data_IF_177249237247
#
_entry.id   IF_177249237247
#
_cell.length_a   1.000
_cell.length_b   1.000
_cell.length_c   1.000
_cell.angle_alpha   90.00
_cell.angle_beta   90.00
_cell.angle_gamma   90.00
#
_symmetry.space_group_name_H-M   'P 1'
#
loop_
_entity.id
_entity.type
_entity.pdbx_description
1 polymer ?
#
# COMPACT_ATOMS: atom_id res chain seq x y z
N UNK A 1 21.22 8.95 21.04
CA UNK A 1 20.85 9.58 19.86
C UNK A 1 19.58 9.03 19.15
N UNK A 2 18.62 9.32 19.12
CA UNK A 2 17.78 8.22 18.00
C UNK A 2 17.85 9.28 16.98
N UNK A 3 17.86 9.41 15.89
CA UNK A 3 18.01 9.90 14.73
C UNK A 3 16.41 10.50 14.10
N UNK A 4 15.79 10.93 14.46
CA UNK A 4 14.48 11.55 13.72
C UNK A 4 14.04 10.84 12.40
N UNK A 5 13.60 10.03 12.02
CA UNK A 5 13.02 9.33 10.90
C UNK A 5 12.23 10.52 10.48
N UNK A 6 12.45 11.06 9.07
CA UNK A 6 11.92 11.92 8.83
C UNK A 6 10.82 11.44 7.06
N UNK A 7 10.19 12.03 6.52
CA UNK A 7 9.62 11.80 4.89
C UNK A 7 11.00 11.40 4.10
N UNK A 8 12.12 12.52 4.37
CA UNK A 8 12.86 12.19 3.34
C UNK A 8 13.76 11.13 3.26
N UNK A 9 14.34 11.42 4.56
CA UNK A 9 15.35 10.19 4.76
C UNK A 9 14.63 8.49 4.67
N UNK A 10 13.03 8.71 4.34
CA UNK A 10 12.54 7.46 4.17
C UNK A 10 12.87 7.12 2.63
N UNK A 11 12.37 8.48 1.69
CA UNK A 11 12.50 8.37 0.53
C UNK A 11 14.35 8.03 0.03
N UNK A 12 15.18 8.20 0.61
CA UNK A 12 16.40 7.86 0.53
C UNK A 12 16.67 6.39 0.77
N UNK A 13 16.32 5.62 1.83
CA UNK A 13 16.12 4.45 2.44
C UNK A 13 15.51 3.55 1.33
N UNK A 14 14.40 3.89 1.12
CA UNK A 14 13.70 3.10 -0.37
C UNK A 14 14.83 3.32 -1.45
N UNK A 15 15.14 4.58 -2.06
CA UNK A 15 16.44 4.57 -2.73
C UNK A 15 17.64 3.59 -2.55
N UNK A 16 17.45 2.75 -1.83
CA UNK A 16 19.11 2.17 -1.31
C UNK A 16 18.48 0.86 -0.59
N UNK A 17 16.75 0.26 -1.05
CA UNK A 17 16.34 -0.73 -1.05
C UNK A 17 15.96 -1.38 0.94
N UNK A 18 15.84 -0.07 1.40
CA UNK A 18 15.25 -0.27 2.75
C UNK A 18 13.97 0.61 3.10
N UNK A 19 13.54 -0.17 3.72
CA UNK A 19 11.90 0.03 4.43
C UNK A 19 11.82 0.06 5.60
N UNK A 20 11.32 0.91 6.63
CA UNK A 20 10.62 0.97 7.66
C UNK A 20 9.50 0.23 8.30
N UNK A 21 9.74 -0.76 9.34
CA UNK A 21 8.83 -1.65 10.44
C UNK A 21 8.66 -1.22 11.45
N UNK A 22 7.40 -1.19 12.05
CA UNK A 22 7.09 -1.41 13.47
C UNK A 22 6.89 -2.64 14.15
N UNK A 23 7.25 -3.17 15.55
CA UNK A 23 6.81 -4.85 15.84
C UNK A 23 5.63 -4.59 15.70
N UNK A 24 5.32 -3.97 16.37
CA UNK A 24 3.43 -3.95 16.20
C UNK A 24 2.68 -2.72 16.48
N UNK A 25 1.58 -2.11 15.86
CA UNK A 25 0.86 -1.00 16.12
C UNK A 25 0.74 -0.32 17.27
N UNK A 26 1.30 -0.51 17.90
CA UNK A 26 1.41 -0.28 19.73
C UNK A 26 2.86 0.04 20.09
N UNK A 27 3.43 -0.11 19.51
CA UNK A 27 4.96 0.28 19.62
C UNK A 27 5.10 1.35 19.26
N UNK A 28 6.42 2.67 19.15
CA UNK A 28 6.69 3.91 19.43
C UNK A 28 7.82 3.41 18.22
N UNK A 29 8.72 2.40 18.47
CA UNK A 29 10.10 2.55 17.67
C UNK A 29 9.94 2.26 16.32
N UNK A 30 10.81 2.47 15.54
CA UNK A 30 11.11 1.69 13.84
C UNK A 30 12.04 1.31 13.65
N UNK A 31 12.32 -0.10 12.79
CA UNK A 31 13.64 -0.53 12.90
C UNK A 31 13.38 -0.46 11.35
N UNK A 32 14.61 -0.65 10.38
CA UNK A 32 14.93 -0.55 9.46
C UNK A 32 15.07 -1.96 9.08
N UNK A 33 14.62 -2.66 7.60
CA UNK A 33 14.54 -4.00 6.75
C UNK A 33 15.14 -3.38 5.66
N UNK A 34 16.68 -4.86 5.28
CA UNK A 34 16.84 -5.30 4.28
C UNK A 34 17.12 -6.37 4.02
N UNK A 35 16.01 -6.37 3.37
CA UNK A 35 16.13 -8.05 2.91
C UNK A 35 17.25 -8.12 1.77
N UNK A 36 18.00 -10.06 1.72
CA UNK A 36 18.90 -9.93 1.29
C UNK A 36 18.33 -10.71 0.12
N UNK A 37 16.92 -11.03 -0.29
CA UNK A 37 16.02 -11.05 -1.57
C UNK A 37 14.84 -10.69 -1.07
N UNK A 38 14.50 -10.04 -2.45
CA UNK A 38 13.67 -9.28 -2.63
C UNK A 38 12.47 -9.76 -3.13
N UNK A 39 10.77 -9.74 -2.59
CA UNK A 39 9.82 -9.77 -3.60
C UNK A 39 9.56 -8.79 -4.46
N UNK A 40 9.31 -9.29 -5.47
CA UNK A 40 8.75 -8.36 -6.84
C UNK A 40 7.56 -9.04 -7.93
N UNK A 41 6.93 -7.53 -8.11
CA UNK A 41 5.48 -8.65 -9.22
C UNK A 41 5.76 -7.58 -10.45
N UNK A 42 6.74 -8.36 -11.09
CA UNK A 42 6.91 -7.88 -12.29
C UNK A 42 5.42 -7.37 -12.91
N UNK A 43 5.56 -6.18 -13.66
CA UNK A 43 4.47 -5.57 -14.38
C UNK A 43 4.23 -6.26 -15.31
N UNK A 44 4.87 -6.91 -16.23
CA UNK A 44 4.72 -7.77 -17.55
C UNK A 44 4.49 -9.13 -16.64
N UNK A 45 3.30 -10.01 -17.31
CA UNK A 45 3.25 -11.23 -16.63
C UNK A 45 2.12 -11.14 -15.33
N UNK A 46 1.70 -10.18 -15.23
CA UNK A 46 1.18 -10.83 -13.58
C UNK A 46 -0.10 -11.65 -13.91
N UNK A 47 0.06 -12.27 -13.39
CA UNK A 47 -0.92 -13.31 -13.19
C UNK A 47 -2.61 -13.19 -12.71
N UNK A 48 -3.38 -12.80 -13.47
CA UNK A 48 -5.30 -12.25 -13.64
C UNK A 48 -5.64 -13.64 -13.09
N UNK A 49 -6.33 -14.54 -12.11
CA UNK A 49 -6.73 -15.57 -12.82
C UNK A 49 -8.11 -15.21 -13.56
N UNK A 50 -9.08 -16.44 -13.91
CA UNK A 50 -10.04 -15.98 -15.38
C UNK A 50 -10.92 -15.33 -14.44
N UNK A 51 -11.50 -16.02 -13.09
CA UNK A 51 -12.64 -15.62 -12.30
C UNK A 51 -12.08 -14.02 -11.79
N UNK A 52 -11.09 -13.23 -11.59
CA UNK A 52 -10.28 -12.11 -11.34
C UNK A 52 -10.54 -11.61 -12.66
N UNK A 53 -10.61 -11.47 -14.08
CA UNK A 53 -11.14 -10.78 -15.01
C UNK A 53 -11.84 -11.02 -15.56
N UNK A 54 -12.72 -11.71 -15.10
CA UNK A 54 -14.36 -11.21 -15.74
C UNK A 54 -15.04 -10.22 -14.14
N UNK A 55 -14.40 -10.44 -12.66
CA UNK A 55 -14.84 -9.13 -12.09
C UNK A 55 -14.18 -8.04 -12.13
N UNK A 56 -12.87 -7.86 -13.09
CA UNK A 56 -12.65 -6.48 -13.06
C UNK A 56 -13.35 -5.72 -14.16
N UNK A 57 -13.74 -7.09 -15.85
CA UNK A 57 -15.20 -6.00 -16.68
C UNK A 57 -16.07 -6.02 -16.30
N UNK A 58 -16.62 -6.40 -14.88
CA UNK A 58 -17.89 -6.19 -14.83
C UNK A 58 -17.82 -4.71 -14.10
N UNK A 59 -16.80 -4.19 -13.54
CA UNK A 59 -16.69 -2.82 -13.36
C UNK A 59 -17.36 -2.44 -11.67
N UNK A 60 -17.54 -3.93 -10.53
CA UNK A 60 -18.34 -3.56 -9.32
C UNK A 60 -17.93 -2.26 -8.32
N UNK A 61 -16.42 -2.04 -8.75
CA UNK A 61 -15.93 -1.22 -7.65
C UNK A 61 -15.81 -0.27 -8.71
N UNK A 62 -15.99 1.25 -8.29
CA UNK A 62 -15.16 2.14 -8.55
C UNK A 62 -13.85 2.31 -8.28
N UNK A 63 -13.06 2.35 -9.29
CA UNK A 63 -11.68 2.33 -8.62
C UNK A 63 -10.88 4.32 -8.75
N UNK A 64 -10.83 4.37 -7.84
CA UNK A 64 -9.96 5.91 -7.45
C UNK A 64 -8.04 6.14 -6.79
N UNK A 65 -7.91 7.01 -7.66
CA UNK A 65 -6.76 7.23 -7.09
C UNK A 65 -6.16 8.44 -5.85
N UNK A 66 -5.93 8.20 -5.32
CA UNK A 66 -5.30 9.40 -4.12
C UNK A 66 -6.73 10.05 -3.49
N UNK A 67 -8.03 9.76 -3.21
CA UNK A 67 -9.24 10.12 -2.45
C UNK A 67 -9.59 10.21 -1.69
N UNK A 68 -9.00 9.34 -0.72
CA UNK A 68 -8.69 9.19 0.62
C UNK A 68 -7.68 7.93 1.32
N UNK A 69 -6.69 8.64 0.92
CA UNK A 69 -5.61 7.90 1.59
C UNK A 69 -5.68 7.89 3.11
N UNK A 70 -5.49 8.80 3.73
CA UNK A 70 -5.50 8.38 5.19
C UNK A 70 -6.71 7.29 5.83
N UNK A 71 -7.70 6.83 5.04
CA UNK A 71 -8.49 5.98 5.09
C UNK A 71 -8.05 4.58 4.67
N UNK A 72 -7.19 4.76 3.68
CA UNK A 72 -6.59 3.42 3.26
C UNK A 72 -5.79 2.86 4.11
N UNK A 73 -4.58 3.92 4.56
CA UNK A 73 -3.66 3.17 5.85
C UNK A 73 -4.15 3.14 6.71
N UNK A 74 -5.26 3.88 7.24
CA UNK A 74 -6.07 3.12 8.47
C UNK A 74 -6.74 2.13 8.59
N UNK A 75 -7.69 1.66 7.22
CA UNK A 75 -7.90 0.09 6.89
C UNK A 75 -6.68 -0.88 6.64
N UNK A 76 -5.34 -0.77 6.15
CA UNK A 76 -4.57 -1.18 6.00
C UNK A 76 -4.33 -1.62 7.74
N UNK A 77 -4.03 -0.86 8.34
CA UNK A 77 -3.52 -1.06 9.62
C UNK A 77 -4.91 -1.52 11.08
N UNK A 78 -6.18 -2.31 10.57
CA UNK A 78 -7.10 -2.65 11.05
C UNK A 78 -6.28 -4.38 11.45
N UNK A 79 -6.82 -4.69 12.17
CA UNK A 79 -6.49 -6.07 12.82
C UNK A 79 -7.40 -6.54 11.71
N UNK A 80 -7.25 -8.36 11.68
CA UNK A 80 -8.06 -9.38 10.94
C UNK A 80 -7.76 -10.50 11.79
N UNK A 81 -9.33 -11.20 10.47
CA UNK A 81 -9.03 -12.79 11.40
C UNK A 81 -7.99 -13.56 11.88
N UNK A 82 -7.06 -13.65 10.40
CA UNK A 82 -5.91 -14.29 10.39
C UNK A 82 -4.75 -13.05 10.67
N UNK A 83 -4.91 -11.72 11.29
CA UNK A 83 -3.84 -10.73 11.87
C UNK A 83 -3.92 -10.25 12.67
N UNK A 84 -3.72 -10.73 14.35
CA UNK A 84 -4.12 -10.09 15.59
C UNK A 84 -3.25 -8.75 15.27
N UNK A 85 -2.52 -8.72 14.96
CA UNK A 85 -1.13 -7.58 15.05
C UNK A 85 -0.85 -6.67 13.57
N UNK A 86 -0.49 -5.64 13.41
CA UNK A 86 -0.15 -4.78 12.22
C UNK A 86 1.14 -4.32 12.51
N UNK A 87 1.94 -4.31 11.57
CA UNK A 87 3.26 -3.43 11.92
C UNK A 87 3.10 -2.10 11.59
N UNK A 88 1.80 -1.31 11.28
CA UNK A 88 1.58 0.05 10.77
C UNK A 88 1.30 0.26 12.17
N UNK A 89 2.18 1.22 12.72
CA UNK A 89 2.23 2.27 13.98
C UNK A 89 1.86 3.66 13.63
N UNK A 90 1.55 4.35 15.05
CA UNK A 90 1.29 5.94 14.43
C UNK A 90 2.26 6.55 13.94
N UNK A 91 3.22 6.02 13.69
CA UNK A 91 4.78 6.99 13.20
C UNK A 91 4.92 6.96 11.67
N UNK A 92 4.44 5.33 11.43
CA UNK A 92 4.33 4.93 9.94
C UNK A 92 3.13 5.68 9.54
N UNK A 93 1.95 6.02 10.00
CA UNK A 93 0.67 6.31 9.64
C UNK A 93 1.01 7.91 9.13
N UNK A 94 1.66 8.96 10.22
CA UNK A 94 2.45 9.59 10.20
C UNK A 94 3.43 9.87 9.02
N UNK A 95 4.31 9.14 8.87
CA UNK A 95 5.41 9.23 7.70
C UNK A 95 4.71 9.53 6.25
N UNK A 96 3.61 8.34 6.58
CA UNK A 96 3.28 7.89 4.62
C UNK A 96 2.43 9.04 4.85
N UNK A 97 1.44 9.62 5.51
CA UNK A 97 1.09 10.47 5.20
C UNK A 97 0.94 11.55 4.49
N UNK A 98 2.45 12.17 4.90
CA UNK A 98 3.58 13.11 5.06
C UNK A 98 3.84 12.87 3.22
N UNK A 99 4.55 11.50 3.09
CA UNK A 99 4.83 11.62 1.60
C UNK A 99 3.98 11.41 1.13
N UNK A 100 2.26 11.23 1.22
CA UNK A 100 1.66 11.14 0.15
C UNK A 100 1.41 12.85 -0.27
N UNK A 101 0.97 13.76 1.00
CA UNK A 101 0.90 15.01 0.84
C UNK A 101 2.40 15.74 -0.09
N UNK A 102 3.42 14.46 0.37
CA UNK A 102 4.55 15.09 -0.91
C UNK A 102 4.78 14.63 -2.28
N UNK A 103 3.41 13.92 -2.44
CA UNK A 103 3.12 13.35 -3.99
C UNK A 103 3.99 12.06 -4.02
N UNK A 104 4.81 11.57 -3.10
CA UNK A 104 5.82 10.67 -3.19
C UNK A 104 4.61 9.08 -2.67
N UNK A 105 3.66 9.15 -2.27
CA UNK A 105 3.29 8.14 -1.61
C UNK A 105 1.76 7.76 -2.20
N UNK A 106 0.93 7.31 -2.73
CA UNK A 106 -0.23 6.77 -3.90
C UNK A 106 -1.15 6.19 -3.11
N UNK A 107 -2.65 6.10 -3.28
CA UNK A 107 -3.38 5.09 -2.61
C UNK A 107 -4.25 4.67 -3.99
N UNK A 108 -4.59 3.04 -4.22
CA UNK A 108 -5.50 2.89 -4.90
C UNK A 108 -6.76 2.48 -4.13
N UNK A 109 -7.83 2.67 -4.60
CA UNK A 109 -9.43 2.87 -4.11
C UNK A 109 -10.03 2.11 -4.66
N UNK A 110 -10.87 0.93 -4.06
CA UNK A 110 -11.95 0.44 -4.84
C UNK A 110 -13.23 0.85 -3.83
N UNK A 111 -14.48 1.18 -4.20
CA UNK A 111 -15.75 2.13 -4.06
C UNK A 111 -16.47 1.05 -4.39
N UNK A 112 -17.58 0.77 -3.75
CA UNK A 112 -18.85 0.63 -4.18
C UNK A 112 -19.98 0.89 -3.44
N UNK A 113 -20.99 1.76 -3.70
CA UNK A 113 -22.18 1.64 -2.50
C UNK A 113 -21.61 2.69 -1.92
N UNK A 114 -21.12 4.19 -2.32
CA UNK A 114 -20.02 4.97 -1.40
C UNK A 114 -19.40 4.42 -0.10
N UNK A 115 -18.55 3.52 -0.37
CA UNK A 115 -18.03 2.54 0.92
C UNK A 115 -16.59 2.02 0.00
N UNK A 116 -15.60 2.37 0.98
CA UNK A 116 -14.59 1.97 0.75
C UNK A 116 -14.27 0.57 0.85
N UNK A 117 -14.17 -0.25 0.07
CA UNK A 117 -14.42 -1.84 0.17
C UNK A 117 -12.89 -2.19 -0.40
N UNK A 118 -11.48 -1.85 -0.17
CA UNK A 118 -10.80 -2.66 -0.92
C UNK A 118 -9.75 -1.37 -1.18
N UNK A 119 -8.47 -1.72 -1.39
CA UNK A 119 -7.43 -0.73 -1.61
C UNK A 119 -6.34 -1.34 -1.17
N UNK A 120 -5.00 -0.40 -1.85
CA UNK A 120 -3.32 -0.59 -1.39
C UNK A 120 -2.49 0.83 -1.30
N UNK A 121 -1.93 0.81 -0.66
CA UNK A 121 -0.78 2.17 -0.85
C UNK A 121 0.19 1.62 -1.33
N UNK A 122 1.06 2.42 -1.62
CA UNK A 122 2.81 2.42 -1.81
C UNK A 122 3.61 3.64 -1.60
N UNK A 123 4.88 3.47 -2.26
CA UNK A 123 6.00 4.84 -2.79
C UNK A 123 6.36 4.74 -3.87
N UNK A 124 5.74 5.97 -4.71
CA UNK A 124 6.83 5.68 -6.41
C UNK A 124 8.24 6.77 -6.58
N UNK A 125 9.13 5.60 -6.79
CA UNK A 125 10.08 6.51 -7.02
C UNK A 125 10.65 6.03 -8.14
N UNK A 126 10.51 6.92 -9.27
CA UNK A 126 10.94 6.85 -10.35
C UNK A 126 10.06 6.06 -11.69
N UNK A 127 10.04 4.74 -11.81
CA UNK A 127 9.49 3.94 -12.31
C UNK A 127 8.86 3.13 -11.69
N UNK A 128 9.22 2.67 -10.39
CA UNK A 128 9.23 1.74 -9.49
C UNK A 128 8.16 2.26 -8.07
N UNK A 129 7.00 1.25 -7.85
CA UNK A 129 6.24 1.40 -7.20
C UNK A 129 6.72 0.13 -6.11
N UNK A 130 6.58 0.36 -4.53
CA UNK A 130 6.85 0.00 -3.54
C UNK A 130 5.68 -0.30 -2.46
N UNK A 131 4.79 -1.44 -3.14
CA UNK A 131 3.62 -1.93 -2.55
C UNK A 131 3.81 -2.09 -0.96
N UNK A 132 3.24 -1.24 -0.37
CA UNK A 132 3.53 -1.48 1.16
C UNK A 132 2.37 -2.16 2.14
N UNK A 133 1.19 -1.92 1.59
CA UNK A 133 0.20 -2.82 2.34
C UNK A 133 -1.13 -2.84 1.39
N UNK A 134 -2.09 -3.59 1.65
CA UNK A 134 -3.45 -3.75 1.20
C UNK A 134 -4.69 -4.07 2.04
N UNK A 135 -5.80 -3.61 1.93
CA UNK A 135 -6.84 -4.51 2.84
C UNK A 135 -8.04 -4.78 1.63
N UNK A 136 -8.58 -5.60 2.12
CA UNK A 136 -10.28 -6.22 1.57
C UNK A 136 -11.20 -6.49 2.33
N UNK A 137 -12.37 -5.48 2.34
CA UNK A 137 -13.54 -5.90 2.81
C UNK A 137 -14.79 -6.21 1.80
N UNK A 138 -14.47 -6.38 0.71
CA UNK A 138 -15.08 -7.55 -0.32
C UNK A 138 -14.61 -8.01 -0.73
N UNK A 139 -15.07 -9.39 -1.73
CA UNK A 139 -14.31 -10.20 -2.69
C UNK A 139 -13.59 -9.69 -3.70
N UNK A 140 -12.40 -10.08 -3.84
CA UNK A 140 -11.57 -9.24 -5.15
C UNK A 140 -11.06 -7.92 -4.65
N UNK A 141 -11.73 -6.99 -3.81
CA UNK A 141 -11.66 -5.50 -3.78
C UNK A 141 -10.03 -5.09 -3.98
N UNK A 142 -9.11 -5.83 -3.22
CA UNK A 142 -7.57 -5.23 -3.00
C UNK A 142 -6.90 -6.03 -4.34
N UNK A 143 -7.44 -7.05 -4.63
CA UNK A 143 -6.93 -7.77 -6.16
C UNK A 143 -7.21 -6.56 -7.00
N UNK A 144 -8.62 -6.66 -7.42
CA UNK A 144 -8.51 -5.08 -8.37
C UNK A 144 -7.68 -3.91 -8.24
N UNK A 145 -7.92 -3.36 -6.75
CA UNK A 145 -6.87 -2.58 -6.83
C UNK A 145 -5.42 -2.71 -7.17
N UNK A 146 -5.21 -3.69 -7.12
CA UNK A 146 -3.56 -4.26 -7.75
C UNK A 146 -3.61 -4.34 -9.36
N UNK A 147 -4.98 -5.10 -9.59
CA UNK A 147 -4.60 -4.88 -11.23
C UNK A 147 -5.04 -3.98 -11.98
N UNK A 148 -5.74 -2.82 -11.22
CA UNK A 148 -5.43 -1.51 -11.42
C UNK A 148 -4.15 -0.22 -11.54
N UNK A 149 -3.71 -0.46 -10.38
CA UNK A 149 -2.21 -0.12 -9.91
C UNK A 149 -1.19 -0.64 -11.19
N UNK A 150 -1.20 -1.78 -11.40
CA UNK A 150 0.06 -2.74 -12.46
C UNK A 150 -0.76 -2.09 -14.01
N UNK A 151 -1.82 -2.20 -14.16
CA UNK A 151 -2.57 -1.74 -15.61
C UNK A 151 -2.15 0.38 -15.75
N UNK A 152 -1.90 0.87 -14.63
CA UNK A 152 -1.62 1.93 -14.44
C UNK A 152 0.10 2.12 -15.15
N UNK A 153 0.81 1.24 -14.10
CA UNK A 153 2.39 1.32 -14.37
C UNK A 153 2.93 1.14 -15.69
N UNK A 154 2.10 0.43 -16.46
CA UNK A 154 2.14 0.16 -17.65
C UNK A 154 2.05 0.99 -18.53
N UNK A 155 1.24 2.25 -18.73
CA UNK A 155 0.86 2.85 -19.37
C UNK A 155 1.69 4.18 -19.90
#
# INVERSE_FOLDING_TARGET
>A
MSSTITPQILLRAYAAGIFPMAENAEDAALYWVEPEERGIIPLDGLHISHSLRKTVRRRIFEVKIDCNFPAVIAACAEKAPDRASTWINGRIRSLYTQLHRMGACHSVECWADGQLLGGLYGVRIGAVFFGESMFSRATDASKVALVHLVARLNA
#
